data_IF_283729293361
#
_entry.id   IF_283729293361
#
_cell.length_a   1.000
_cell.length_b   1.000
_cell.length_c   1.000
_cell.angle_alpha   90.00
_cell.angle_beta   90.00
_cell.angle_gamma   90.00
#
_symmetry.space_group_name_H-M   'P 1'
#
loop_
_entity.id
_entity.type
_entity.pdbx_description
1 polymer ?
#
# COMPACT_ATOMS: atom_id res chain seq x y z
N UNK A 1 42.82 22.17 -36.95
CA UNK A 1 44.03 21.36 -37.39
C UNK A 1 44.63 20.30 -36.54
N UNK A 2 44.56 19.38 -37.23
CA UNK A 2 45.53 18.13 -36.32
C UNK A 2 46.28 17.58 -37.75
N UNK A 3 47.18 17.09 -37.37
CA UNK A 3 47.81 15.98 -36.19
C UNK A 3 49.35 15.98 -36.11
N UNK A 4 50.38 14.93 -36.44
CA UNK A 4 49.89 13.22 -35.84
C UNK A 4 51.47 12.92 -34.72
N UNK A 5 50.93 12.17 -33.48
CA UNK A 5 51.83 10.67 -33.67
C UNK A 5 53.22 10.33 -33.61
N UNK A 6 53.46 9.46 -32.70
CA UNK A 6 54.59 8.54 -32.82
C UNK A 6 53.83 6.95 -31.80
N UNK A 7 54.22 6.25 -32.38
CA UNK A 7 53.87 4.80 -31.73
C UNK A 7 54.74 3.73 -31.78
N UNK A 8 55.17 2.70 -30.98
CA UNK A 8 55.73 1.54 -31.55
C UNK A 8 56.04 0.87 -29.65
N UNK A 9 55.76 -0.07 -28.96
CA UNK A 9 55.36 -1.29 -29.50
C UNK A 9 56.87 -2.71 -29.67
N UNK A 10 56.84 -3.16 -28.33
CA UNK A 10 57.56 -4.65 -28.86
C UNK A 10 57.33 -5.35 -27.53
N UNK A 11 56.61 -6.04 -27.03
CA UNK A 11 56.41 -8.00 -27.24
C UNK A 11 57.53 -8.96 -26.89
N UNK A 12 57.23 -9.65 -25.48
CA UNK A 12 57.60 -11.11 -25.36
C UNK A 12 56.70 -11.56 -24.17
N UNK A 13 55.77 -12.91 -24.17
CA UNK A 13 55.54 -14.10 -24.51
C UNK A 13 55.90 -14.17 -22.89
N UNK A 14 55.73 -15.40 -22.59
CA UNK A 14 54.02 -16.28 -22.87
C UNK A 14 54.60 -17.62 -21.86
N UNK A 15 53.02 -18.49 -21.24
CA UNK A 15 52.80 -19.68 -20.85
C UNK A 15 52.16 -19.76 -20.10
N UNK A 16 50.52 -19.92 -19.95
CA UNK A 16 49.97 -21.13 -20.26
C UNK A 16 49.99 -21.93 -19.48
N UNK A 17 48.63 -22.38 -18.59
CA UNK A 17 47.77 -23.40 -18.41
C UNK A 17 46.64 -23.56 -17.85
N UNK A 18 45.79 -24.39 -18.98
CA UNK A 18 44.01 -24.01 -18.98
C UNK A 18 43.50 -25.08 -18.30
N UNK A 19 42.36 -25.06 -17.75
CA UNK A 19 41.28 -26.02 -18.40
C UNK A 19 40.08 -25.61 -17.54
N UNK A 20 39.13 -25.49 -18.46
CA UNK A 20 37.67 -24.72 -18.02
C UNK A 20 36.57 -25.79 -17.82
N UNK A 21 35.52 -25.01 -16.87
CA UNK A 21 34.06 -25.99 -16.76
C UNK A 21 33.17 -25.18 -17.37
N UNK A 22 32.98 -26.68 -18.17
CA UNK A 22 31.66 -26.07 -19.23
C UNK A 22 30.69 -27.23 -19.13
N UNK A 23 30.03 -27.43 -18.55
CA UNK A 23 28.62 -28.23 -19.16
C UNK A 23 27.34 -28.53 -18.01
N UNK A 24 26.19 -27.75 -18.47
CA UNK A 24 25.19 -28.78 -18.01
C UNK A 24 23.94 -27.48 -18.37
N UNK A 25 23.70 -27.14 -19.34
CA UNK A 25 22.96 -26.14 -19.84
C UNK A 25 21.77 -26.53 -21.11
N UNK A 26 20.99 -28.00 -21.12
CA UNK A 26 20.43 -28.51 -21.66
C UNK A 26 19.29 -27.71 -22.41
N UNK A 27 19.29 -26.98 -23.65
CA UNK A 27 18.61 -26.26 -24.65
C UNK A 27 17.59 -27.03 -24.81
N UNK A 28 16.12 -26.90 -24.69
CA UNK A 28 14.93 -27.06 -25.24
C UNK A 28 14.56 -26.44 -26.37
N UNK A 29 14.25 -26.39 -28.04
CA UNK A 29 14.31 -25.17 -28.64
C UNK A 29 12.72 -24.48 -28.97
N UNK A 30 12.46 -23.50 -29.10
CA UNK A 30 11.51 -22.97 -29.87
C UNK A 30 10.23 -22.18 -29.23
N UNK A 31 10.78 -20.84 -29.69
CA UNK A 31 9.45 -19.59 -29.79
C UNK A 31 10.32 -18.48 -30.36
N UNK A 32 10.59 -18.39 -31.24
CA UNK A 32 10.40 -16.51 -31.92
C UNK A 32 8.59 -16.76 -32.57
N UNK A 33 7.92 -15.46 -31.97
CA UNK A 33 7.00 -14.79 -32.48
C UNK A 33 6.03 -14.05 -31.31
N UNK A 34 5.90 -12.99 -31.47
CA UNK A 34 5.18 -12.09 -30.66
C UNK A 34 4.12 -12.69 -31.29
N UNK A 35 2.51 -11.27 -30.93
CA UNK A 35 2.27 -11.50 -29.63
C UNK A 35 0.42 -12.29 -29.17
N UNK A 36 0.42 -13.78 -28.86
CA UNK A 36 -0.83 -14.23 -28.70
C UNK A 36 -0.93 -14.97 -27.12
N UNK A 37 -2.06 -14.30 -26.36
CA UNK A 37 -2.25 -15.33 -25.24
C UNK A 37 -1.20 -15.20 -23.35
N UNK A 38 -1.11 -13.91 -23.06
CA UNK A 38 -1.34 -14.26 -21.82
C UNK A 38 -1.88 -15.00 -20.35
N UNK A 39 -0.67 -16.20 -20.23
CA UNK A 39 -0.84 -17.35 -19.60
C UNK A 39 -1.67 -16.66 -18.18
N UNK A 40 -2.60 -16.80 -17.82
CA UNK A 40 -3.37 -16.57 -16.48
C UNK A 40 -2.91 -17.29 -15.55
N UNK A 41 -2.30 -18.17 -15.51
CA UNK A 41 -1.98 -19.34 -14.52
C UNK A 41 -1.34 -19.25 -13.04
N UNK A 42 -0.65 -18.44 -13.23
CA UNK A 42 0.38 -17.97 -11.82
C UNK A 42 0.34 -16.49 -11.35
N UNK A 43 -0.35 -16.03 -10.33
CA UNK A 43 0.24 -14.94 -9.76
C UNK A 43 0.72 -15.25 -8.32
N UNK A 44 1.93 -15.12 -8.08
CA UNK A 44 2.57 -15.63 -6.57
C UNK A 44 2.46 -14.50 -5.68
N UNK A 45 1.32 -14.62 -5.05
CA UNK A 45 1.74 -13.94 -3.46
C UNK A 45 2.04 -15.29 -2.58
N UNK A 46 3.38 -15.29 -2.40
CA UNK A 46 4.39 -16.85 -1.69
C UNK A 46 3.90 -17.36 -0.84
N UNK A 47 3.80 -18.87 -0.76
CA UNK A 47 3.10 -20.04 -0.39
C UNK A 47 1.28 -20.38 0.27
N UNK A 48 0.32 -19.33 -0.68
CA UNK A 48 -0.50 -20.43 -0.89
C UNK A 48 -1.06 -19.36 -2.57
N UNK A 49 -0.86 -20.30 -3.31
CA UNK A 49 -1.27 -20.26 -4.94
C UNK A 49 -3.06 -19.42 -5.07
N UNK A 50 -2.76 -18.38 -5.08
CA UNK A 50 -4.01 -17.74 -5.00
C UNK A 50 -5.16 -18.35 -6.22
N UNK A 51 -6.11 -19.33 -6.12
CA UNK A 51 -6.42 -20.00 -6.90
C UNK A 51 -6.53 -19.01 -8.43
N UNK A 52 -6.85 -19.42 -9.40
CA UNK A 52 -6.95 -18.76 -10.96
C UNK A 52 -8.33 -18.23 -10.97
N UNK A 53 -9.30 -18.49 -10.11
CA UNK A 53 -10.65 -18.20 -9.82
C UNK A 53 -11.06 -16.57 -9.75
N UNK A 54 -10.03 -16.78 -8.27
CA UNK A 54 -10.14 -15.16 -7.90
C UNK A 54 -9.05 -14.23 -8.53
N UNK A 55 -7.84 -14.36 -9.08
CA UNK A 55 -7.69 -13.72 -10.66
C UNK A 55 -8.37 -13.29 -11.44
N UNK A 56 -9.07 -14.10 -11.84
CA UNK A 56 -10.15 -13.53 -13.31
C UNK A 56 -11.37 -12.66 -12.44
N UNK A 57 -11.53 -12.97 -11.07
CA UNK A 57 -12.70 -12.20 -10.75
C UNK A 57 -11.93 -10.76 -9.93
N UNK A 58 -10.89 -10.57 -9.93
CA UNK A 58 -10.51 -8.96 -10.07
C UNK A 58 -9.90 -8.69 -11.33
N UNK A 59 -10.28 -9.22 -12.82
CA UNK A 59 -9.42 -8.74 -13.78
C UNK A 59 -10.87 -8.51 -14.74
N UNK A 60 -11.93 -8.00 -14.39
CA UNK A 60 -13.15 -8.00 -15.32
C UNK A 60 -13.20 -6.73 -16.24
N UNK A 61 -12.96 -6.93 -17.69
CA UNK A 61 -12.48 -6.03 -18.76
C UNK A 61 -13.78 -5.11 -18.72
N UNK A 62 -14.45 -4.76 -17.49
CA UNK A 62 -16.19 -3.88 -17.80
C UNK A 62 -15.62 -2.62 -17.80
N UNK A 63 -14.48 -2.44 -16.97
CA UNK A 63 -13.79 -0.63 -16.94
C UNK A 63 -13.13 -0.48 -18.33
N UNK A 64 -13.39 0.19 -18.86
CA UNK A 64 -12.26 0.46 -20.38
C UNK A 64 -11.82 2.18 -19.87
N UNK A 65 -13.00 2.77 -18.89
CA UNK A 65 -12.77 4.28 -18.32
C UNK A 65 -11.43 4.42 -18.47
N UNK A 66 -10.60 3.34 -16.99
CA UNK A 66 -9.97 3.60 -16.68
C UNK A 66 -9.15 2.60 -16.29
N UNK A 67 -7.49 3.10 -15.35
CA UNK A 67 -6.54 1.80 -15.87
C UNK A 67 -7.11 0.63 -14.49
N UNK A 68 -6.95 -0.73 -15.18
CA UNK A 68 -7.54 -1.83 -13.76
C UNK A 68 -6.30 -2.51 -13.64
N UNK A 69 -5.24 -2.95 -14.17
CA UNK A 69 -4.36 -3.22 -14.28
C UNK A 69 -3.12 -2.50 -13.96
N UNK A 70 -1.86 -2.77 -13.27
CA UNK A 70 -1.25 -2.18 -13.49
C UNK A 70 -0.02 -2.78 -14.10
N UNK A 71 1.52 -2.35 -14.47
CA UNK A 71 2.30 -2.90 -15.71
C UNK A 71 2.81 -3.82 -14.89
N UNK A 72 2.93 -4.19 -13.09
CA UNK A 72 3.45 -5.80 -12.68
C UNK A 72 2.41 -6.24 -12.20
N UNK A 73 1.09 -5.85 -13.10
CA UNK A 73 0.24 -6.95 -13.20
C UNK A 73 -1.13 -6.86 -11.97
N UNK A 74 -0.78 -5.57 -10.71
CA UNK A 74 -1.84 -5.34 -9.39
C UNK A 74 -3.12 -5.56 -10.68
N UNK A 75 -4.07 -5.73 -9.58
CA UNK A 75 -5.59 -5.03 -9.82
C UNK A 75 -5.37 -3.65 -9.24
N UNK A 76 -6.28 -2.39 -10.01
CA UNK A 76 -6.44 -1.63 -9.48
C UNK A 76 -8.37 -1.54 -9.35
N UNK A 77 -8.94 -1.51 -8.19
CA UNK A 77 -9.43 -2.48 -7.46
C UNK A 77 -10.91 -0.96 -8.04
N UNK A 78 -11.99 -1.08 -8.97
CA UNK A 78 -12.91 0.06 -9.72
C UNK A 78 -14.19 -0.87 -9.12
N UNK A 79 -14.98 -0.07 -9.03
CA UNK A 79 -16.32 -0.53 -8.67
C UNK A 79 -16.81 -1.03 -10.20
N UNK A 80 -17.42 -2.17 -9.93
CA UNK A 80 -17.63 -3.25 -11.25
C UNK A 80 -16.55 -3.74 -12.14
N UNK A 81 -15.06 -4.22 -11.17
CA UNK A 81 -14.22 -4.78 -11.80
C UNK A 81 -14.11 -6.03 -10.70
N UNK A 82 -14.74 -6.04 -9.57
CA UNK A 82 -15.20 -7.63 -8.53
C UNK A 82 -16.16 -8.04 -8.45
N UNK A 83 -16.21 -9.39 -8.20
CA UNK A 83 -17.23 -10.45 -8.02
C UNK A 83 -17.10 -10.84 -6.60
N UNK A 84 -17.75 -9.93 -5.96
CA UNK A 84 -18.07 -10.37 -4.34
C UNK A 84 -18.54 -10.96 -4.32
N UNK A 85 -19.32 -11.96 -4.62
CA UNK A 85 -20.02 -13.38 -4.23
C UNK A 85 -18.81 -14.49 -4.42
N UNK A 86 -17.89 -14.41 -5.42
CA UNK A 86 -17.21 -15.36 -5.60
C UNK A 86 -16.31 -15.24 -4.60
N UNK A 87 -15.59 -13.50 -4.08
CA UNK A 87 -14.31 -13.52 -3.01
C UNK A 87 -14.88 -13.72 -1.95
N UNK A 88 -16.61 -13.75 -1.36
CA UNK A 88 -16.74 -13.73 0.13
C UNK A 88 -16.89 -15.31 0.27
N UNK A 89 -17.71 -16.25 -0.88
CA UNK A 89 -17.52 -17.61 -1.11
C UNK A 89 -15.86 -17.96 -0.69
N UNK A 90 -15.41 -17.53 -1.20
CA UNK A 90 -13.95 -18.01 -0.67
C UNK A 90 -13.35 -17.58 0.66
N UNK A 91 -13.14 -16.32 0.96
CA UNK A 91 -12.54 -16.26 2.37
C UNK A 91 -13.28 -16.51 3.57
N UNK A 92 -15.26 -16.64 3.26
CA UNK A 92 -15.66 -17.09 4.55
C UNK A 92 -15.37 -18.25 4.89
N UNK A 93 -14.74 -19.23 3.71
CA UNK A 93 -14.58 -20.51 3.99
C UNK A 93 -12.87 -20.56 4.79
N UNK A 94 -12.04 -19.56 4.89
CA UNK A 94 -11.16 -19.51 5.62
C UNK A 94 -11.52 -18.79 7.14
N UNK A 95 -12.74 -18.40 7.12
CA UNK A 95 -12.76 -17.86 8.45
C UNK A 95 -11.97 -16.87 8.90
N UNK A 96 -10.75 -15.89 7.98
CA UNK A 96 -10.36 -14.88 8.10
C UNK A 96 -10.76 -13.76 9.06
N UNK A 97 -9.92 -12.94 10.22
CA UNK A 97 -10.01 -12.57 10.41
C UNK A 97 -9.56 -10.97 10.25
N UNK A 98 -9.68 -9.92 10.29
CA UNK A 98 -9.51 -8.81 9.69
C UNK A 98 -9.15 -7.36 10.70
N UNK A 99 -8.63 -6.78 10.68
CA UNK A 99 -7.81 -5.69 11.48
C UNK A 99 -7.78 -4.15 11.19
N UNK A 100 -8.42 -3.29 11.64
CA UNK A 100 -7.96 -2.24 11.28
C UNK A 100 -7.29 -0.91 12.38
N UNK A 101 -6.77 -0.39 11.99
CA UNK A 101 -5.61 0.50 12.48
C UNK A 101 -6.03 1.68 12.18
N UNK A 102 -6.61 2.48 13.68
CA UNK A 102 -7.29 3.75 13.36
C UNK A 102 -6.22 4.80 13.74
N UNK A 103 -5.36 5.54 13.15
CA UNK A 103 -5.05 6.83 13.96
C UNK A 103 -5.93 7.67 14.37
N UNK A 104 -6.10 8.19 15.91
CA UNK A 104 -7.06 8.70 16.65
C UNK A 104 -6.05 9.72 17.06
N UNK A 105 -4.62 10.66 16.68
CA UNK A 105 -4.13 11.50 17.32
C UNK A 105 -3.86 12.80 16.72
N UNK A 106 -3.34 13.80 18.16
CA UNK A 106 -3.51 15.12 17.39
C UNK A 106 -4.31 15.95 17.68
N UNK A 107 -4.94 16.63 16.80
CA UNK A 107 -6.16 17.20 16.80
C UNK A 107 -7.54 16.59 16.32
N UNK A 108 -7.85 15.74 16.92
CA UNK A 108 -9.37 15.23 16.63
C UNK A 108 -10.17 15.51 17.83
N UNK A 109 -11.56 15.38 17.38
CA UNK A 109 -12.55 15.46 18.50
C UNK A 109 -13.03 14.12 18.91
N UNK A 110 -13.70 13.55 20.33
CA UNK A 110 -13.82 12.06 20.13
C UNK A 110 -15.84 11.97 19.02
N UNK A 111 -16.00 13.74 18.63
CA UNK A 111 -16.87 13.11 17.08
C UNK A 111 -16.30 12.55 16.18
N UNK A 112 -15.52 12.75 15.87
CA UNK A 112 -14.62 12.95 14.50
C UNK A 112 -14.45 10.93 14.61
N UNK A 113 -14.18 10.29 16.00
CA UNK A 113 -13.78 9.39 16.25
C UNK A 113 -14.76 8.41 15.80
N UNK A 114 -16.32 9.02 16.37
CA UNK A 114 -17.27 8.44 16.74
C UNK A 114 -18.07 8.11 15.43
N UNK A 115 -18.44 9.40 14.31
CA UNK A 115 -18.34 9.17 13.21
C UNK A 115 -17.76 8.02 12.36
N UNK A 116 -16.34 7.75 12.21
CA UNK A 116 -15.63 6.90 11.81
C UNK A 116 -15.83 5.43 12.25
N UNK A 117 -15.79 5.52 13.68
CA UNK A 117 -15.89 4.02 14.02
C UNK A 117 -17.56 3.44 14.13
N UNK A 118 -18.59 4.41 13.52
CA UNK A 118 -20.15 3.70 13.33
C UNK A 118 -20.26 3.32 11.89
N UNK A 119 -19.71 4.62 10.58
CA UNK A 119 -19.67 4.18 9.60
C UNK A 119 -18.36 3.10 9.38
N UNK A 120 -17.67 2.67 9.87
CA UNK A 120 -16.67 1.15 9.41
C UNK A 120 -17.71 -0.04 10.71
N UNK A 121 -18.26 0.11 11.56
CA UNK A 121 -19.41 -0.77 11.73
C UNK A 121 -20.51 -0.88 11.07
N UNK A 122 -20.29 0.20 10.36
CA UNK A 122 -21.91 -0.40 8.94
C UNK A 122 -21.29 -1.14 7.99
N UNK A 123 -20.10 -0.59 7.39
CA UNK A 123 -19.42 -0.93 6.44
C UNK A 123 -18.11 -1.69 5.81
N UNK A 124 -17.50 -1.35 6.59
CA UNK A 124 -16.09 -2.36 6.71
C UNK A 124 -16.24 -4.00 7.35
N UNK A 125 -16.06 -4.43 6.12
CA UNK A 125 -15.76 -5.82 5.97
C UNK A 125 -17.70 -6.64 6.33
N UNK A 126 -18.56 -6.59 6.15
CA UNK A 126 -19.52 -7.16 7.14
C UNK A 126 -19.50 -8.73 6.79
N UNK A 127 -19.82 -9.03 7.52
CA UNK A 127 -19.96 -10.37 7.79
C UNK A 127 -18.76 -11.21 7.85
N UNK A 128 -17.59 -10.34 8.30
CA UNK A 128 -16.48 -10.84 8.98
C UNK A 128 -16.20 -10.63 10.16
N UNK A 129 -14.95 -11.19 10.90
CA UNK A 129 -14.14 -10.69 12.05
C UNK A 129 -13.51 -9.58 11.97
N UNK A 130 -13.65 -8.89 12.67
CA UNK A 130 -13.13 -7.28 12.90
C UNK A 130 -12.63 -7.16 14.10
N UNK A 131 -11.59 -6.74 14.26
CA UNK A 131 -10.85 -6.03 15.23
C UNK A 131 -10.22 -5.00 14.97
N UNK A 132 -11.27 -3.86 15.60
CA UNK A 132 -10.53 -2.18 15.57
C UNK A 132 -9.52 -1.98 16.56
N UNK A 133 -8.17 -1.73 16.24
CA UNK A 133 -7.03 -1.05 16.87
C UNK A 133 -6.83 0.17 16.46
N UNK A 134 -7.31 0.88 17.76
CA UNK A 134 -7.46 1.98 17.81
C UNK A 134 -6.62 2.97 18.50
N UNK A 135 -5.17 3.55 18.05
CA UNK A 135 -4.16 4.08 18.11
C UNK A 135 -4.40 5.60 19.07
N UNK A 136 -4.48 5.86 20.09
CA UNK A 136 -4.72 7.19 20.85
C UNK A 136 -3.87 7.77 21.22
N UNK A 137 -3.24 8.91 21.67
CA UNK A 137 -2.26 9.68 22.59
C UNK A 137 -3.15 10.18 23.70
N UNK A 138 -4.62 10.24 23.60
CA UNK A 138 -5.45 10.82 24.51
C UNK A 138 -6.64 10.03 25.18
N UNK A 139 -6.83 8.93 25.95
CA UNK A 139 -7.95 8.34 25.77
C UNK A 139 -9.28 9.44 26.99
N UNK A 140 -9.07 10.24 26.97
CA UNK A 140 -10.04 11.07 27.95
C UNK A 140 -11.23 11.67 26.77
N UNK A 141 -10.53 11.65 25.37
CA UNK A 141 -11.53 11.75 24.19
C UNK A 141 -12.69 10.61 23.40
N UNK A 142 -12.34 9.38 23.96
CA UNK A 142 -12.49 8.49 23.72
C UNK A 142 -13.95 8.43 23.49
N UNK A 143 -14.94 8.27 22.45
CA UNK A 143 -16.08 8.48 22.43
C UNK A 143 -16.82 7.01 23.26
N UNK A 144 -18.25 6.58 23.27
CA UNK A 144 -18.93 5.62 23.75
C UNK A 144 -18.80 5.01 22.50
N UNK A 145 -18.54 3.37 22.08
CA UNK A 145 -18.41 3.09 21.18
C UNK A 145 -19.28 1.67 21.01
N UNK A 146 -20.20 1.23 20.51
CA UNK A 146 -20.91 0.00 20.76
C UNK A 146 -21.20 -0.30 18.54
N UNK A 147 -20.43 -1.57 18.93
CA UNK A 147 -20.01 -2.61 18.04
C UNK A 147 -21.29 -3.74 17.44
N UNK A 148 -21.71 -3.99 16.22
CA UNK A 148 -22.27 -4.97 15.64
C UNK A 148 -21.46 -6.04 16.01
N UNK A 149 -22.22 -7.52 15.88
CA UNK A 149 -21.80 -8.59 15.56
C UNK A 149 -20.46 -8.56 14.94
N UNK A 150 -19.77 -9.65 15.38
CA UNK A 150 -18.30 -9.77 14.80
C UNK A 150 -17.23 -8.93 14.78
N UNK A 151 -17.51 -7.80 15.80
CA UNK A 151 -16.42 -6.59 15.49
C UNK A 151 -16.25 -6.63 17.12
N UNK A 152 -15.27 -6.33 17.35
CA UNK A 152 -14.58 -6.31 18.72
C UNK A 152 -13.32 -4.51 18.16
N UNK A 153 -13.11 -4.13 19.94
CA UNK A 153 -11.94 -3.42 19.48
C UNK A 153 -11.10 -3.43 20.84
N UNK A 154 -9.75 -3.19 20.75
CA UNK A 154 -8.81 -2.74 21.31
C UNK A 154 -7.52 -1.08 21.62
N UNK A 155 -7.92 -0.57 22.62
CA UNK A 155 -7.03 0.90 22.55
C UNK A 155 -5.71 0.67 22.76
N UNK A 156 -4.51 1.05 22.12
CA UNK A 156 -3.65 1.34 22.07
C UNK A 156 -2.74 2.60 22.10
N UNK A 157 -2.03 2.29 23.35
CA UNK A 157 -1.40 3.83 23.74
C UNK A 157 -0.05 4.05 22.86
N UNK A 158 -0.45 5.57 22.47
CA UNK A 158 1.14 5.97 21.75
C UNK A 158 1.85 6.72 23.12
N UNK A 159 3.33 5.42 23.19
CA UNK A 159 3.85 5.99 24.17
C UNK A 159 4.93 7.66 23.57
N UNK A 160 4.91 8.07 25.28
CA UNK A 160 5.25 9.72 25.07
C UNK A 160 6.66 9.68 24.98
N UNK A 161 7.14 8.53 25.29
CA UNK A 161 8.52 8.46 25.39
C UNK A 161 9.27 9.13 24.38
N UNK A 162 8.33 9.48 23.11
CA UNK A 162 9.53 10.36 22.14
C UNK A 162 9.98 12.08 22.73
N UNK A 163 11.05 12.48 22.28
CA UNK A 163 11.45 13.74 22.40
C UNK A 163 10.25 14.60 22.13
N UNK A 164 10.05 15.57 22.76
CA UNK A 164 9.29 16.84 22.41
C UNK A 164 9.38 17.34 20.67
N UNK A 165 10.16 16.71 19.93
CA UNK A 165 10.48 17.19 18.51
C UNK A 165 10.42 16.22 17.60
N UNK A 166 9.91 14.65 17.59
CA UNK A 166 10.34 13.95 17.15
C UNK A 166 8.53 14.00 16.80
N UNK A 167 8.11 13.43 14.92
CA UNK A 167 7.15 13.59 14.63
C UNK A 167 6.36 12.39 15.52
N UNK A 168 5.03 12.78 15.04
CA UNK A 168 3.68 12.00 15.77
C UNK A 168 3.82 10.99 14.86
N UNK A 169 4.10 11.21 13.69
CA UNK A 169 3.76 9.57 13.11
C UNK A 169 5.14 8.76 12.99
N UNK A 170 6.58 9.11 13.19
CA UNK A 170 7.28 8.34 13.58
C UNK A 170 7.22 7.48 14.80
N UNK A 171 6.39 8.21 16.20
CA UNK A 171 6.04 7.38 17.06
C UNK A 171 5.45 6.55 17.31
N UNK A 172 3.95 6.88 16.39
CA UNK A 172 2.95 5.96 16.19
C UNK A 172 3.65 5.06 15.06
N UNK A 173 3.99 5.19 14.11
CA UNK A 173 4.52 3.59 13.84
C UNK A 173 5.77 2.73 14.33
N UNK A 174 6.17 3.29 15.30
CA UNK A 174 7.30 2.59 16.61
C UNK A 174 6.40 1.93 17.17
N UNK A 175 5.24 2.63 17.86
CA UNK A 175 4.15 1.97 18.83
C UNK A 175 3.53 0.97 17.80
N UNK A 176 3.22 0.72 16.77
CA UNK A 176 2.61 -0.01 15.69
C UNK A 176 2.75 -1.30 15.56
N UNK A 177 4.68 -0.46 15.27
CA UNK A 177 5.63 -1.95 14.97
C UNK A 177 5.45 -3.19 16.40
N UNK A 178 5.35 -2.25 17.58
CA UNK A 178 5.28 -3.08 18.65
C UNK A 178 4.33 -3.97 18.95
N UNK A 179 2.69 -3.49 18.84
CA UNK A 179 1.60 -4.18 18.67
C UNK A 179 1.90 -5.10 18.00
N UNK A 180 2.43 -4.98 16.61
CA UNK A 180 1.79 -6.41 15.42
C UNK A 180 2.22 -7.33 15.85
N UNK A 181 4.04 -6.89 16.17
CA UNK A 181 4.95 -7.91 16.78
C UNK A 181 4.31 -8.73 17.99
N UNK A 182 3.91 -8.14 19.02
CA UNK A 182 2.95 -8.24 20.62
C UNK A 182 2.12 -9.27 19.69
N UNK A 183 1.40 -8.97 19.37
CA UNK A 183 0.01 -9.34 19.15
C UNK A 183 -0.94 -9.64 17.66
N UNK A 184 -0.58 -8.38 16.87
CA UNK A 184 -1.72 -8.32 15.98
C UNK A 184 -1.80 -9.62 14.86
N UNK A 185 -0.21 -9.68 14.64
CA UNK A 185 0.34 -10.72 13.51
C UNK A 185 -0.40 -12.21 13.88
N UNK A 186 -1.15 -12.22 15.20
CA UNK A 186 -1.61 -13.62 15.39
C UNK A 186 -2.97 -13.63 15.51
N UNK A 187 -3.31 -12.25 15.52
CA UNK A 187 -5.06 -11.90 16.07
C UNK A 187 -5.70 -11.96 14.24
N UNK A 188 -4.60 -11.59 13.40
CA UNK A 188 -5.60 -11.35 12.32
C UNK A 188 -4.65 -11.14 10.86
N UNK A 189 -5.22 -11.91 9.91
CA UNK A 189 -5.02 -12.28 8.52
C UNK A 189 -4.69 -11.34 7.35
N UNK A 190 -5.58 -10.07 7.59
CA UNK A 190 -5.19 -8.94 7.09
C UNK A 190 -5.51 -7.88 8.24
N UNK A 191 -4.85 -6.42 7.61
CA UNK A 191 -4.40 -5.20 8.02
C UNK A 191 -4.41 -4.23 7.42
N UNK A 192 -5.73 -3.19 7.93
CA UNK A 192 -5.54 -1.97 7.24
C UNK A 192 -4.87 -0.88 8.31
N UNK A 193 -4.29 0.36 7.79
CA UNK A 193 -4.59 1.32 8.42
C UNK A 193 -5.05 2.05 7.86
N UNK A 194 -5.95 3.14 8.84
CA UNK A 194 -6.69 4.39 8.23
C UNK A 194 -6.62 5.71 8.82
N UNK A 195 -6.53 6.33 8.66
CA UNK A 195 -6.58 7.86 9.32
C UNK A 195 -8.09 8.60 9.66
N UNK A 196 -9.17 8.68 10.60
CA UNK A 196 -9.82 8.70 11.61
C UNK A 196 -10.52 9.79 10.37
N UNK A 197 -10.33 10.63 9.79
CA UNK A 197 -10.65 12.08 8.61
C UNK A 197 -11.95 11.26 7.93
N UNK A 198 -11.88 10.24 8.00
CA UNK A 198 -12.83 9.56 6.60
C UNK A 198 -14.05 8.74 7.03
N UNK A 199 -15.04 9.09 6.32
CA UNK A 199 -16.33 8.61 6.79
C UNK A 199 -16.94 7.35 5.71
N UNK A 200 -17.03 6.01 5.88
CA UNK A 200 -17.50 5.03 5.10
C UNK A 200 -18.79 5.40 4.49
N UNK A 201 -19.06 5.65 3.12
CA UNK A 201 -20.54 5.58 2.62
C UNK A 201 -20.77 4.19 1.90
N UNK A 202 -20.05 3.48 1.97
CA UNK A 202 -20.64 2.61 1.07
C UNK A 202 -19.65 1.16 1.41
N UNK A 203 -20.15 -0.16 1.22
CA UNK A 203 -19.47 -0.78 1.47
C UNK A 203 -17.81 -1.14 0.70
N UNK A 204 -16.76 -1.68 2.12
CA UNK A 204 -15.50 -1.77 1.98
C UNK A 204 -15.20 -3.32 2.26
N UNK A 205 -15.32 -4.34 1.70
CA UNK A 205 -15.16 -5.58 1.39
C UNK A 205 -13.90 -6.27 1.32
N UNK A 206 -14.07 -7.28 1.25
CA UNK A 206 -12.82 -8.34 0.81
C UNK A 206 -12.28 -8.00 -0.38
N UNK A 207 -12.66 -7.04 -1.57
CA UNK A 207 -12.57 -7.08 -2.77
C UNK A 207 -10.78 -6.26 -2.93
N UNK A 208 -11.28 -5.64 -1.11
CA UNK A 208 -9.61 -4.71 -0.93
C UNK A 208 -8.47 -5.48 -0.42
N UNK A 209 -8.62 -6.93 -0.13
CA UNK A 209 -8.12 -7.78 0.93
C UNK A 209 -6.65 -7.83 -0.53
N UNK A 210 -5.47 -8.04 0.15
CA UNK A 210 -4.01 -8.42 -0.71
C UNK A 210 -3.15 -8.44 0.23
N UNK A 211 -1.59 -8.99 -0.27
CA UNK A 211 -0.45 -8.87 0.37
C UNK A 211 -0.10 -7.33 0.85
N UNK A 212 -0.21 -6.72 0.30
CA UNK A 212 0.58 -5.17 0.06
C UNK A 212 -0.52 -4.53 -0.74
N UNK A 213 -1.65 -3.59 0.04
CA UNK A 213 -2.34 -2.98 -0.65
C UNK A 213 -2.34 -1.37 -0.38
N UNK A 214 -2.34 -0.50 -1.65
CA UNK A 214 -2.01 0.87 -1.64
C UNK A 214 -3.78 1.68 -1.90
N UNK A 215 -3.70 2.91 -1.72
CA UNK A 215 -4.85 3.79 -1.91
C UNK A 215 -4.31 4.71 -3.06
N UNK A 216 -4.86 4.60 -4.08
CA UNK A 216 -4.78 6.19 -5.10
C UNK A 216 -5.12 7.29 -4.56
N UNK A 217 -4.13 8.30 -4.97
CA UNK A 217 -4.89 9.65 -4.03
C UNK A 217 -5.71 10.49 -5.10
N UNK A 218 -6.78 10.84 -4.65
CA UNK A 218 -8.10 10.90 -5.27
C UNK A 218 -7.62 12.65 -6.07
N UNK A 219 -6.79 13.35 -5.70
CA UNK A 219 -6.06 14.55 -6.12
C UNK A 219 -5.45 14.34 -7.71
N UNK A 220 -4.61 13.16 -7.40
CA UNK A 220 -3.69 12.70 -8.11
C UNK A 220 -3.62 11.64 -9.30
N UNK A 221 -4.50 10.84 -9.14
CA UNK A 221 -4.87 9.55 -9.96
C UNK A 221 -5.40 9.70 -11.53
N UNK A 222 -5.22 10.51 -12.00
CA UNK A 222 -5.38 11.36 -13.18
C UNK A 222 -4.32 12.14 -14.28
N UNK A 223 -2.89 12.39 -13.16
CA UNK A 223 -1.81 13.16 -13.37
C UNK A 223 -0.63 12.29 -13.79
N UNK A 224 0.14 12.44 -14.15
CA UNK A 224 1.70 11.82 -14.88
C UNK A 224 2.65 12.32 -13.67
N UNK A 225 3.56 11.24 -13.33
CA UNK A 225 4.38 11.28 -13.08
C UNK A 225 5.59 12.18 -12.23
N UNK A 226 5.68 13.40 -13.90
CA UNK A 226 6.30 14.46 -13.67
C UNK A 226 5.34 15.60 -12.91
N UNK A 227 4.21 15.55 -12.11
CA UNK A 227 3.21 16.76 -12.32
C UNK A 227 2.55 15.98 -10.67
N UNK A 228 3.11 15.06 -9.73
CA UNK A 228 2.76 14.86 -9.04
C UNK A 228 3.73 15.29 -7.56
N UNK A 229 3.99 15.43 -6.39
CA UNK A 229 4.05 16.27 -5.56
C UNK A 229 4.73 15.00 -4.75
N UNK A 230 5.65 14.32 -4.81
CA UNK A 230 6.41 13.49 -4.68
C UNK A 230 7.71 14.13 -4.31
N UNK A 231 9.03 13.94 -3.12
CA UNK A 231 9.92 14.35 -2.79
C UNK A 231 11.15 14.40 -4.04
N UNK A 232 11.46 15.56 -4.37
CA UNK A 232 12.49 15.66 -5.39
C UNK A 232 14.17 16.10 -4.77
N UNK A 233 14.14 16.66 -3.29
CA UNK A 233 15.63 16.77 -3.13
C UNK A 233 16.22 15.17 -2.91
N UNK A 234 17.32 15.05 -4.01
CA UNK A 234 17.86 13.89 -3.90
C UNK A 234 18.88 13.45 -2.77
N UNK A 235 19.10 14.45 -1.98
CA UNK A 235 19.67 13.81 -0.54
C UNK A 235 18.35 13.59 0.45
N UNK A 236 17.32 13.40 0.10
CA UNK A 236 16.34 12.87 1.11
C UNK A 236 16.04 11.18 0.77
N UNK A 237 15.86 10.20 1.59
CA UNK A 237 15.70 8.89 1.36
C UNK A 237 14.00 8.78 0.86
N UNK A 238 13.85 9.97 1.30
CA UNK A 238 11.62 10.10 0.16
C UNK A 238 12.32 10.29 -1.37
N UNK A 239 13.21 10.51 -2.22
CA UNK A 239 13.29 11.06 -3.39
C UNK A 239 13.02 10.07 -4.53
N UNK A 240 12.47 10.73 -5.32
CA UNK A 240 11.62 10.49 -6.37
C UNK A 240 12.11 11.06 -7.61
N UNK A 241 12.95 10.77 -8.88
CA UNK A 241 13.03 11.44 -9.98
C UNK A 241 12.14 12.16 -10.66
N UNK A 242 11.87 13.29 -11.92
CA UNK A 242 11.37 13.60 -12.09
C UNK A 242 11.07 12.61 -13.55
N UNK A 243 9.68 12.08 -14.02
CA UNK A 243 9.89 10.97 -15.17
C UNK A 243 10.11 9.75 -14.56
N UNK A 244 10.26 9.75 -13.43
CA UNK A 244 9.49 8.41 -12.53
C UNK A 244 8.62 8.60 -11.49
N UNK A 245 8.03 7.06 -10.84
CA UNK A 245 6.73 7.14 -10.41
C UNK A 245 5.92 6.15 -11.30
N UNK A 246 4.54 6.06 -10.17
CA UNK A 246 4.00 4.82 -11.51
C UNK A 246 2.62 5.91 -11.00
N UNK A 247 2.18 5.87 -9.35
CA UNK A 247 0.71 6.18 -9.29
C UNK A 247 1.64 7.41 -7.80
N UNK A 248 0.66 8.18 -7.65
CA UNK A 248 0.71 9.09 -6.33
C UNK A 248 -0.21 8.30 -5.17
N UNK A 249 0.14 7.82 -3.89
CA UNK A 249 -0.66 6.96 -3.33
C UNK A 249 -0.66 8.07 -1.72
N UNK A 250 -1.74 7.27 -1.13
CA UNK A 250 -2.51 8.25 -0.16
C UNK A 250 -2.07 7.63 0.98
N UNK A 251 -1.50 8.38 2.13
CA UNK A 251 -1.11 8.35 3.22
C UNK A 251 -2.06 7.80 4.28
N UNK A 252 -3.47 8.52 3.39
CA UNK A 252 -4.68 8.00 4.91
C UNK A 252 -5.24 6.23 4.96
N UNK A 253 -5.07 5.51 3.88
CA UNK A 253 -5.01 3.77 3.58
C UNK A 253 -4.15 3.71 2.96
N UNK A 254 -3.82 2.40 3.64
CA UNK A 254 -2.55 0.87 3.28
C UNK A 254 -3.18 -0.08 4.48
N UNK A 255 -2.97 -0.87 3.64
CA UNK A 255 -2.88 -2.57 3.97
C UNK A 255 -2.20 -3.20 3.80
N UNK A 256 -2.08 -4.94 4.09
CA UNK A 256 -1.77 -6.09 3.55
C UNK A 256 -2.05 -6.94 4.51
N UNK A 257 -1.11 -8.06 4.82
CA UNK A 257 -0.78 -8.69 5.61
C UNK A 257 -0.15 -8.16 7.07
N UNK A 258 -0.17 -8.52 8.28
CA UNK A 258 0.40 -7.69 9.31
C UNK A 258 1.89 -7.89 9.33
N UNK A 259 2.64 -8.93 8.45
CA UNK A 259 4.06 -8.74 8.24
C UNK A 259 4.45 -8.06 6.73
N UNK A 260 3.77 -7.95 5.49
CA UNK A 260 4.04 -6.72 4.90
C UNK A 260 3.89 -5.24 5.67
N UNK A 261 2.62 -5.58 6.01
CA UNK A 261 2.25 -3.55 7.35
C UNK A 261 3.85 -3.23 8.20
N UNK A 262 3.92 -4.40 8.87
CA UNK A 262 5.40 -4.27 10.09
C UNK A 262 6.65 -3.88 9.32
N UNK A 263 7.02 -4.43 7.30
CA UNK A 263 8.23 -4.14 6.84
C UNK A 263 7.79 -2.74 6.44
N UNK A 264 6.56 -2.38 5.96
CA UNK A 264 6.72 -1.14 5.83
C UNK A 264 6.82 -0.24 6.67
N UNK A 265 6.36 -0.27 7.79
CA UNK A 265 6.28 0.57 8.88
C UNK A 265 7.86 0.76 9.67
N UNK A 266 8.32 -0.23 9.77
CA UNK A 266 9.47 -0.35 9.93
C UNK A 266 10.64 0.36 8.86
N UNK A 267 10.85 -0.13 7.71
CA UNK A 267 11.20 1.03 6.39
C UNK A 267 11.05 2.38 6.22
N UNK A 268 9.71 3.08 6.46
CA UNK A 268 9.56 4.15 6.97
C UNK A 268 10.15 4.82 8.26
N UNK A 269 10.24 4.07 9.66
CA UNK A 269 10.73 4.51 10.64
C UNK A 269 13.00 4.62 10.82
N UNK A 270 12.98 4.07 9.68
CA UNK A 270 14.22 3.84 8.96
C UNK A 270 14.96 4.86 8.09
N UNK A 271 14.08 5.00 7.41
CA UNK A 271 14.00 6.58 6.01
C UNK A 271 13.92 7.56 7.00
N UNK A 272 12.84 7.79 7.36
CA UNK A 272 12.49 9.45 8.30
C UNK A 272 14.18 9.62 9.19
N UNK A 273 14.77 8.67 9.70
CA UNK A 273 15.96 8.37 10.94
C UNK A 273 17.06 9.03 10.30
N UNK A 274 17.09 8.81 8.94
CA UNK A 274 18.33 8.82 7.93
C UNK A 274 17.72 10.09 7.48
N UNK A 275 16.04 10.55 7.21
CA UNK A 275 16.51 12.14 6.90
C UNK A 275 16.75 13.13 7.58
N UNK A 276 16.11 13.02 9.06
CA UNK A 276 16.13 13.80 10.23
C UNK A 276 18.24 13.76 11.25
N UNK A 277 18.38 12.64 10.45
CA UNK A 277 20.09 12.74 10.95
C UNK A 277 20.70 13.84 9.82
N UNK A 278 20.45 13.67 8.50
CA UNK A 278 20.87 14.55 7.45
C UNK A 278 20.27 16.18 7.52
N UNK A 279 19.29 16.34 8.48
CA UNK A 279 18.67 18.00 8.75
C UNK A 279 17.86 18.24 7.78
N UNK A 280 16.85 16.91 6.90
CA UNK A 280 16.09 17.06 5.89
C UNK A 280 14.52 16.55 6.81
N UNK A 281 13.84 17.18 6.33
CA UNK A 281 12.06 16.50 6.92
C UNK A 281 11.62 16.50 5.64
N UNK A 282 10.89 15.48 5.16
CA UNK A 282 9.92 15.24 4.31
C UNK A 282 8.86 14.59 4.96
N UNK A 283 7.65 14.49 4.01
CA UNK A 283 6.20 13.90 4.92
C UNK A 283 6.03 12.56 5.27
N UNK A 284 5.33 12.00 5.63
CA UNK A 284 4.78 10.64 5.91
C UNK A 284 4.58 10.18 4.31
N UNK A 285 3.91 10.72 3.79
CA UNK A 285 3.31 10.51 2.26
C UNK A 285 4.32 10.53 1.04
N UNK A 286 5.61 11.05 1.50
CA UNK A 286 6.46 11.21 0.83
C UNK A 286 7.22 9.89 0.66
N UNK A 287 7.66 9.27 1.75
CA UNK A 287 7.94 8.37 2.43
C UNK A 287 7.48 7.36 2.09
N UNK A 288 5.68 7.30 2.07
CA UNK A 288 5.06 6.19 1.50
C UNK A 288 5.13 5.74 0.43
N UNK A 289 5.10 6.95 -0.58
CA UNK A 289 4.95 7.01 -1.97
C UNK A 289 6.53 6.04 -2.22
N UNK A 290 7.56 6.96 -1.54
CA UNK A 290 9.13 5.90 -2.32
C UNK A 290 8.83 4.86 -2.00
N UNK A 291 8.41 4.01 -0.59
CA UNK A 291 8.24 2.54 -0.59
C UNK A 291 7.41 1.92 -1.30
N UNK A 292 6.74 2.75 -2.22
CA UNK A 292 5.84 1.76 -3.23
C UNK A 292 6.17 1.74 -4.74
N UNK A 293 7.15 2.87 -4.32
CA UNK A 293 8.36 2.82 -5.74
C UNK A 293 8.62 1.91 -5.98
N UNK A 294 9.73 1.34 -4.94
CA UNK A 294 10.67 0.58 -4.80
C UNK A 294 9.57 -1.04 -4.62
N UNK A 295 8.58 -1.00 -3.63
CA UNK A 295 8.16 -2.09 -3.26
C UNK A 295 6.63 -2.25 -3.97
N UNK A 296 6.80 -2.69 -5.00
CA UNK A 296 4.94 -2.53 -6.14
C UNK A 296 4.16 -3.29 -5.30
N UNK A 297 3.16 -2.40 -4.66
CA UNK A 297 1.50 -3.40 -4.15
C UNK A 297 1.75 -4.35 -4.87
N UNK A 298 0.60 -5.04 -4.31
CA UNK A 298 -0.19 -6.14 -4.76
C UNK A 298 -1.57 -5.93 -5.29
N UNK A 299 -1.81 -4.77 -4.72
CA UNK A 299 -3.44 -4.80 -4.98
C UNK A 299 -3.62 -2.83 -4.80
N UNK A 300 -4.13 -2.20 -5.57
CA UNK A 300 -4.49 -0.59 -5.44
C UNK A 300 -5.88 -0.82 -5.32
N UNK A 301 -6.14 0.21 -4.18
CA UNK A 301 -7.44 0.76 -4.54
C UNK A 301 -7.37 2.24 -5.34
N UNK A 302 -8.65 2.41 -6.04
CA UNK A 302 -9.29 3.18 -6.71
C UNK A 302 -9.27 4.24 -5.80
N UNK A 303 -9.56 5.92 -6.46
CA UNK A 303 -10.34 7.03 -5.85
C UNK A 303 -11.42 6.97 -4.97
N UNK A 304 -12.24 5.95 -5.53
CA UNK A 304 -13.86 5.33 -4.68
C UNK A 304 -13.37 5.28 -3.43
N UNK A 305 -12.36 4.41 -2.71
CA UNK A 305 -11.81 4.25 -1.70
C UNK A 305 -11.15 5.12 -0.86
N UNK A 306 -11.27 6.13 -1.42
CA UNK A 306 -10.68 7.50 -0.37
C UNK A 306 -10.92 8.68 -1.32
N UNK A 307 -12.29 9.30 -1.14
CA UNK A 307 -13.36 10.43 -2.33
C UNK A 307 -12.83 12.01 -1.35
N UNK A 308 -12.40 12.66 -2.19
CA UNK A 308 -12.45 14.20 -1.55
C UNK A 308 -14.01 15.13 -2.43
N UNK A 309 -14.76 14.78 -1.18
CA UNK A 309 -16.12 15.36 -1.56
C UNK A 309 -16.25 17.11 -1.71
N UNK A 310 -15.12 17.81 -1.99
CA UNK A 310 -14.46 19.01 -2.39
C UNK A 310 -14.76 19.34 -3.71
N UNK A 311 -14.41 18.07 -4.44
CA UNK A 311 -14.85 17.71 -6.06
C UNK A 311 -15.85 17.74 -6.91
N UNK A 312 -16.11 18.27 -7.84
CA UNK A 312 -17.00 17.75 -9.03
C UNK A 312 -16.57 15.78 -8.86
N UNK A 313 -17.11 15.11 -8.66
CA UNK A 313 -17.31 13.35 -8.39
C UNK A 313 -17.07 13.43 -10.53
N UNK A 314 -16.68 12.68 -11.13
CA UNK A 314 -16.30 12.68 -12.29
C UNK A 314 -17.06 11.25 -12.89
N UNK A 315 -17.37 10.84 -13.92
CA UNK A 315 -18.32 9.97 -14.21
C UNK A 315 -17.89 8.50 -14.27
N UNK A 316 -16.13 8.71 -13.97
CA UNK A 316 -15.24 6.87 -13.95
C UNK A 316 -15.53 6.92 -12.09
N UNK A 317 -15.73 7.43 -11.40
CA UNK A 317 -15.73 7.10 -9.86
C UNK A 317 -17.71 7.14 -9.76
N UNK A 318 -17.79 5.82 -9.68
CA UNK A 318 -19.08 5.12 -10.02
C UNK A 318 -19.76 5.01 -8.53
N UNK A 319 -18.81 5.02 -7.49
CA UNK A 319 -19.35 4.07 -6.17
C UNK A 319 -18.43 5.14 -4.97
N UNK A 320 -18.49 6.51 -4.52
CA UNK A 320 -17.88 6.36 -3.19
C UNK A 320 -17.83 5.80 -2.34
N UNK A 321 -17.10 4.73 -1.60
CA UNK A 321 -17.00 3.83 -0.63
C UNK A 321 -16.70 4.71 0.61
N UNK A 322 -15.71 5.64 0.61
CA UNK A 322 -14.87 6.37 1.72
C UNK A 322 -15.13 7.76 1.04
N UNK A 323 -15.79 8.84 1.66
CA UNK A 323 -15.37 10.25 1.55
C UNK A 323 -14.53 10.41 2.61
N UNK A 324 -13.63 11.59 2.79
CA UNK A 324 -12.64 12.35 3.23
C UNK A 324 -13.88 13.42 3.86
N UNK A 325 -13.07 13.96 5.31
CA UNK A 325 -13.73 14.82 5.61
C UNK A 325 -13.08 16.18 5.96
N UNK A 326 -13.48 16.95 5.74
CA UNK A 326 -13.51 18.41 5.34
C UNK A 326 -12.38 18.71 6.77
N UNK A 327 -10.82 18.96 6.63
CA UNK A 327 -10.59 19.32 7.74
C UNK A 327 -11.48 20.65 8.30
N UNK A 328 -12.09 20.85 9.72
CA UNK A 328 -12.66 22.03 10.13
C UNK A 328 -11.12 22.58 11.14
N UNK A 329 -11.18 23.84 10.28
CA UNK A 329 -10.16 24.61 10.29
C UNK A 329 -10.02 25.24 11.37
#
# INVERSE_FOLDING_TARGET
ALPPAAAVLLLLEANLLILPFWTNLTFLPGCTKGPKHINLDNFCCHDKVVPASLVSCLFNRKRVDVITTTDWLAPVIWEGTYNTQVLEKYYKRLNITIGLVVWATGKFTGEDLQQFIQSANKHFMIGYNVVFYILMDDFSRLPHIELGPLRTFKLLAIGSEGKVWEDLNVIGMKNLNMYIIKHIEREVDFLFSMTINQIFKNDFGVETLGKSVAQLHAWWYFENAKKVPYERRSKSAAFIPFGKGDFYYDSAIFGGTPQEVLTFTAEYQKAVTNDTKNGLRSTYECHLNKYFFINKPTKLLSPEYNWDPTFRTPPQIKCVKIARQSKRI
#
